data_IF_618965622334
#
_entry.id   IF_618965622334
#
_cell.length_a   1.000
_cell.length_b   1.000
_cell.length_c   1.000
_cell.angle_alpha   90.00
_cell.angle_beta   90.00
_cell.angle_gamma   90.00
#
_symmetry.space_group_name_H-M   'P 1'
#
loop_
_entity.id
_entity.type
_entity.pdbx_description
1 polymer ?
#
# COMPACT_ATOMS: atom_id res chain seq x y z
N UNK A 1 -14.01 24.34 28.10
CA UNK A 1 -13.43 25.34 27.19
C UNK A 1 -12.80 26.55 28.25
N UNK A 2 -11.62 26.86 27.02
CA UNK A 2 -10.64 27.68 27.98
C UNK A 2 -11.16 28.78 27.82
N UNK A 3 -12.41 29.08 28.35
CA UNK A 3 -13.02 31.26 28.09
C UNK A 3 -12.26 31.28 28.86
N UNK A 4 -11.77 30.99 30.20
CA UNK A 4 -12.20 31.66 31.44
C UNK A 4 -10.26 32.26 31.57
N UNK A 5 -9.46 32.15 31.04
CA UNK A 5 -8.00 33.04 31.24
C UNK A 5 -8.01 33.47 30.28
N UNK A 6 -7.60 35.10 30.31
CA UNK A 6 -6.91 36.08 29.53
C UNK A 6 -5.05 35.53 29.20
N UNK A 7 -5.02 33.87 29.08
CA UNK A 7 -3.28 34.01 29.04
C UNK A 7 -3.37 34.05 27.81
N UNK A 8 -2.44 33.82 26.92
CA UNK A 8 -1.66 33.96 25.63
C UNK A 8 -1.47 32.33 25.49
N UNK A 9 -2.73 32.11 24.62
CA UNK A 9 -2.71 30.62 23.73
C UNK A 9 -1.86 30.22 23.31
N UNK A 10 -1.00 29.34 23.00
CA UNK A 10 0.23 28.78 21.43
C UNK A 10 -0.25 27.55 21.56
N UNK A 11 -0.24 26.69 19.97
CA UNK A 11 -0.26 25.32 19.88
C UNK A 11 0.83 24.82 19.72
N UNK A 12 1.22 23.82 19.97
CA UNK A 12 2.31 23.11 19.93
C UNK A 12 2.13 21.78 19.24
N UNK A 13 3.39 21.67 18.32
CA UNK A 13 3.30 20.15 17.16
C UNK A 13 4.31 19.56 16.77
N UNK A 14 4.29 18.64 16.99
CA UNK A 14 5.35 17.41 16.82
C UNK A 14 4.92 16.48 16.01
N UNK A 15 5.69 15.66 14.89
CA UNK A 15 5.19 14.24 14.37
C UNK A 15 5.78 13.12 14.76
N UNK A 16 6.72 13.32 16.23
CA UNK A 16 7.13 11.91 16.85
C UNK A 16 6.90 12.07 18.16
N UNK A 17 7.08 11.70 19.27
CA UNK A 17 6.98 11.66 20.64
C UNK A 17 8.17 11.42 21.24
N UNK A 18 9.64 12.78 21.12
CA UNK A 18 10.25 12.21 21.76
C UNK A 18 11.03 13.42 22.04
N UNK A 19 12.19 13.23 23.53
CA UNK A 19 12.52 14.46 24.08
C UNK A 19 13.29 15.30 23.15
N UNK A 20 13.50 15.32 22.35
CA UNK A 20 13.74 16.45 21.24
C UNK A 20 12.92 17.00 20.49
N UNK A 21 12.40 15.79 20.24
CA UNK A 21 10.77 16.93 19.39
C UNK A 21 9.86 18.01 20.31
N UNK A 22 9.68 17.57 21.86
CA UNK A 22 8.98 18.06 22.27
C UNK A 22 9.61 19.26 22.69
N UNK A 23 10.99 19.34 23.15
CA UNK A 23 11.54 20.89 23.33
C UNK A 23 11.62 21.41 22.22
N UNK A 24 12.04 20.91 20.92
CA UNK A 24 11.91 21.90 19.53
C UNK A 24 10.34 22.47 19.58
N UNK A 25 9.17 21.79 19.70
CA UNK A 25 7.77 22.35 19.77
C UNK A 25 8.13 23.35 21.06
N UNK A 26 8.58 23.28 22.36
CA UNK A 26 8.24 24.10 23.13
C UNK A 26 9.07 25.62 22.37
N UNK A 27 9.88 25.61 22.18
CA UNK A 27 10.77 26.40 21.48
C UNK A 27 10.46 27.08 20.36
N UNK A 28 9.48 26.40 19.60
CA UNK A 28 8.91 27.11 18.38
C UNK A 28 7.28 26.90 18.65
N UNK A 29 6.87 27.45 19.55
CA UNK A 29 4.73 27.28 19.33
C UNK A 29 4.42 28.51 18.91
N UNK A 30 3.54 27.52 17.92
CA UNK A 30 2.79 28.47 16.69
C UNK A 30 1.39 28.81 17.11
N UNK A 31 0.36 29.49 16.23
CA UNK A 31 -0.73 29.84 16.45
C UNK A 31 -1.60 29.34 15.91
N UNK A 32 -2.98 28.67 16.38
CA UNK A 32 -3.91 28.26 15.42
C UNK A 32 -4.34 28.59 14.50
N UNK A 33 -4.09 27.60 13.47
CA UNK A 33 -4.11 27.65 11.88
C UNK A 33 -5.89 27.92 11.57
N UNK A 34 -6.31 28.67 11.67
CA UNK A 34 -7.90 28.88 11.45
C UNK A 34 -8.17 28.05 10.04
N UNK A 35 -6.89 28.09 8.71
CA UNK A 35 -7.30 27.46 7.60
C UNK A 35 -7.71 25.68 7.97
N UNK A 36 -7.07 25.38 8.63
CA UNK A 36 -6.88 23.52 9.18
C UNK A 36 -8.85 23.25 9.56
N UNK A 37 -9.03 24.54 11.06
CA UNK A 37 -9.99 24.15 11.81
C UNK A 37 -11.09 24.95 10.64
N UNK A 38 -11.08 25.75 9.62
CA UNK A 38 -12.12 25.65 8.37
C UNK A 38 -12.42 24.84 7.67
N UNK A 39 -11.35 24.03 7.22
CA UNK A 39 -11.53 22.72 6.66
C UNK A 39 -12.26 21.47 7.09
N UNK A 40 -11.77 21.33 8.61
CA UNK A 40 -12.09 20.25 9.21
C UNK A 40 -13.73 20.54 9.35
N UNK A 41 -14.23 21.44 9.76
CA UNK A 41 -15.71 22.21 10.13
C UNK A 41 -16.62 22.44 8.73
N UNK A 42 -16.16 22.54 7.88
CA UNK A 42 -16.42 22.26 6.62
C UNK A 42 -17.00 21.37 6.00
N UNK A 43 -15.69 19.88 5.88
CA UNK A 43 -16.06 18.56 6.06
C UNK A 43 -17.39 18.28 7.18
N UNK A 44 -17.46 18.30 8.43
CA UNK A 44 -18.37 17.84 8.88
C UNK A 44 -19.29 18.35 9.01
N UNK A 45 -19.90 19.50 8.53
CA UNK A 45 -20.76 20.44 7.80
C UNK A 45 -21.55 19.60 6.67
N UNK A 46 -20.72 19.16 5.52
CA UNK A 46 -20.69 18.60 4.13
C UNK A 46 -21.59 17.03 4.31
N UNK A 47 -20.65 15.95 5.69
CA UNK A 47 -20.58 14.87 6.00
C UNK A 47 -22.19 14.73 6.63
N UNK A 48 -22.48 15.76 7.46
CA UNK A 48 -24.21 16.14 8.05
C UNK A 48 -25.19 16.68 7.06
N UNK A 49 -24.78 17.13 6.11
CA UNK A 49 -25.90 17.71 5.20
C UNK A 49 -26.42 16.61 4.38
N UNK A 50 -25.20 15.68 3.85
CA UNK A 50 -25.83 14.09 3.05
C UNK A 50 -26.25 13.58 4.04
N UNK A 51 -25.78 12.92 5.21
CA UNK A 51 -26.58 12.43 6.06
C UNK A 51 -28.42 12.77 6.45
N UNK A 52 -28.07 14.42 6.51
CA UNK A 52 -29.87 14.17 6.60
C UNK A 52 -30.57 14.40 5.61
N UNK A 53 -29.82 15.16 4.41
CA UNK A 53 -30.72 15.32 3.32
C UNK A 53 -31.01 13.62 2.60
N UNK A 54 -29.94 12.70 2.17
CA UNK A 54 -30.21 11.42 1.24
C UNK A 54 -30.52 10.55 2.03
N UNK A 55 -30.64 10.51 3.85
CA UNK A 55 -30.94 9.22 4.19
C UNK A 55 -32.28 9.02 4.09
N UNK A 56 -33.02 9.87 4.64
CA UNK A 56 -34.63 9.80 4.92
C UNK A 56 -35.10 8.90 2.88
N UNK A 57 -34.38 9.55 2.06
CA UNK A 57 -34.43 9.12 0.90
C UNK A 57 -34.35 7.51 0.43
N UNK A 58 -32.80 7.10 1.09
CA UNK A 58 -32.58 5.93 0.97
C UNK A 58 -33.27 5.16 2.00
N UNK A 59 -33.68 5.58 3.02
CA UNK A 59 -34.90 4.43 3.96
C UNK A 59 -36.08 4.23 3.25
N UNK A 60 -36.50 4.93 2.58
CA UNK A 60 -37.96 4.97 1.44
C UNK A 60 -37.70 3.90 0.35
N UNK A 61 -36.34 4.40 -0.11
CA UNK A 61 -36.53 3.14 -1.42
C UNK A 61 -35.71 1.90 -1.16
N UNK A 62 -34.75 2.17 0.08
CA UNK A 62 -34.11 0.59 0.39
C UNK A 62 -34.72 0.06 1.12
N UNK A 63 -34.09 0.41 2.54
CA UNK A 63 -34.41 -0.18 4.04
C UNK A 63 -34.01 0.94 5.16
N UNK A 64 -35.38 0.94 5.84
CA UNK A 64 -35.27 1.75 7.18
C UNK A 64 -33.98 1.61 7.94
N UNK A 65 -33.10 2.51 8.26
CA UNK A 65 -31.93 2.56 9.13
C UNK A 65 -30.83 2.47 8.45
N UNK A 66 -31.12 2.27 7.26
CA UNK A 66 -29.26 2.75 6.50
C UNK A 66 -28.86 3.93 6.54
N UNK A 67 -27.67 4.54 6.57
CA UNK A 67 -27.15 5.58 6.48
C UNK A 67 -26.32 5.47 4.95
N UNK A 68 -26.44 6.96 4.53
CA UNK A 68 -26.25 7.56 3.28
C UNK A 68 -24.61 8.43 3.41
N UNK A 69 -23.63 7.56 3.52
CA UNK A 69 -22.26 8.41 3.50
C UNK A 69 -21.63 9.10 2.13
N UNK A 70 -20.61 9.82 1.93
CA UNK A 70 -20.67 10.71 0.89
C UNK A 70 -19.53 9.94 0.53
N UNK A 71 -18.61 9.52 1.32
CA UNK A 71 -17.15 8.34 0.81
C UNK A 71 -17.83 6.80 1.23
N UNK A 72 -18.63 6.23 1.73
CA UNK A 72 -18.82 4.78 1.86
C UNK A 72 -20.03 5.11 0.74
N UNK A 73 -20.71 5.87 0.08
CA UNK A 73 -21.39 4.94 -0.96
C UNK A 73 -20.19 4.96 -2.36
N UNK A 74 -19.31 5.81 -2.23
CA UNK A 74 -18.25 6.00 -3.48
C UNK A 74 -17.69 4.44 -3.40
N UNK A 75 -17.28 4.35 -2.24
CA UNK A 75 -16.34 2.82 -1.87
C UNK A 75 -17.39 1.91 -1.73
N UNK A 76 -18.92 1.62 -1.81
CA UNK A 76 -19.75 0.45 -2.27
C UNK A 76 -19.84 0.64 -3.14
N UNK A 77 -19.93 1.70 -4.70
CA UNK A 77 -20.01 1.49 -5.82
C UNK A 77 -18.97 0.90 -6.41
N UNK A 78 -17.75 1.52 -5.93
CA UNK A 78 -16.45 0.29 -6.39
C UNK A 78 -16.54 -1.21 -5.95
N UNK A 79 -17.06 -1.29 -5.08
CA UNK A 79 -17.00 -2.96 -5.41
C UNK A 79 -18.40 -3.36 -5.51
N UNK A 80 -19.06 -3.07 -5.94
CA UNK A 80 -20.42 -3.08 -7.16
C UNK A 80 -19.51 -3.27 -8.45
N UNK A 81 -19.37 -2.21 -9.12
CA UNK A 81 -18.66 -2.11 -10.01
C UNK A 81 -17.42 -3.14 -10.49
N UNK A 82 -16.59 -3.65 -9.58
CA UNK A 82 -16.19 -4.91 -9.60
C UNK A 82 -16.75 -5.97 -9.83
N UNK A 83 -18.02 -6.05 -8.90
CA UNK A 83 -18.58 -7.49 -9.21
C UNK A 83 -19.24 -7.68 -10.34
N UNK A 84 -19.80 -6.12 -10.88
CA UNK A 84 -20.53 -6.92 -12.18
C UNK A 84 -19.56 -6.69 -13.40
N UNK A 85 -18.38 -6.87 -13.80
CA UNK A 85 -17.09 -7.22 -13.90
C UNK A 85 -16.54 -9.00 -13.94
N UNK A 86 -16.95 -8.89 -12.48
CA UNK A 86 -17.12 -10.08 -12.53
C UNK A 86 -18.43 -11.13 -13.13
N UNK A 87 -19.56 -10.66 -12.85
CA UNK A 87 -20.53 -11.30 -12.98
C UNK A 87 -20.78 -11.26 -14.80
N UNK A 88 -20.20 -9.79 -15.63
CA UNK A 88 -20.10 -9.75 -17.00
C UNK A 88 -18.71 -10.91 -17.66
N UNK A 89 -18.06 -11.26 -16.66
CA UNK A 89 -16.44 -11.92 -17.22
C UNK A 89 -17.28 -13.08 -17.65
N UNK A 90 -17.04 -13.37 -18.95
CA UNK A 90 -17.09 -14.82 -20.19
C UNK A 90 -15.95 -15.54 -19.87
N UNK A 91 -15.72 -16.13 -19.32
CA UNK A 91 -14.37 -17.58 -19.15
C UNK A 91 -13.92 -18.00 -20.52
N UNK A 92 -12.80 -17.74 -20.95
CA UNK A 92 -12.15 -18.33 -22.07
C UNK A 92 -11.40 -19.57 -21.80
N UNK A 93 -11.46 -20.41 -22.81
CA UNK A 93 -10.81 -21.51 -22.50
C UNK A 93 -9.14 -21.39 -23.01
N UNK A 94 -8.40 -21.85 -22.69
CA UNK A 94 -6.65 -21.80 -22.95
C UNK A 94 -6.35 -22.70 -22.98
N UNK A 95 -4.88 -22.76 -23.27
CA UNK A 95 -4.34 -23.75 -22.93
C UNK A 95 -2.62 -23.43 -22.86
N UNK A 96 -1.64 -24.01 -22.48
CA UNK A 96 -0.40 -23.50 -21.66
C UNK A 96 0.46 -24.35 -21.66
N UNK A 97 1.51 -24.81 -22.66
CA UNK A 97 2.15 -26.49 -22.69
C UNK A 97 3.44 -25.66 -22.06
N UNK A 98 3.61 -26.52 -20.86
CA UNK A 98 5.01 -26.09 -20.01
C UNK A 98 6.16 -27.60 -20.19
N UNK A 99 7.45 -27.56 -20.58
CA UNK A 99 8.37 -28.27 -20.83
C UNK A 99 9.52 -28.65 -19.12
N UNK A 100 9.43 -29.19 -19.27
CA UNK A 100 11.07 -29.41 -17.36
C UNK A 100 12.13 -30.20 -18.48
N UNK A 101 13.01 -29.13 -18.12
CA UNK A 101 14.66 -28.99 -19.14
C UNK A 101 15.69 -29.35 -17.77
N UNK A 102 16.51 -30.41 -18.00
CA UNK A 102 17.66 -30.42 -17.41
C UNK A 102 18.86 -30.18 -18.02
N UNK A 103 20.02 -29.32 -17.33
CA UNK A 103 20.74 -28.85 -18.07
C UNK A 103 22.24 -30.21 -17.90
N UNK A 104 23.53 -29.82 -18.60
CA UNK A 104 24.03 -31.09 -18.37
C UNK A 104 24.62 -30.90 -17.04
N UNK A 105 24.34 -29.35 -16.06
CA UNK A 105 24.82 -29.61 -14.96
C UNK A 105 24.19 -30.11 -14.05
N UNK A 106 23.19 -31.03 -14.27
CA UNK A 106 22.13 -30.94 -13.49
C UNK A 106 20.80 -30.23 -13.20
N UNK A 107 20.73 -29.06 -13.20
CA UNK A 107 19.26 -27.81 -13.23
C UNK A 107 18.85 -28.24 -14.00
N UNK A 108 17.54 -27.85 -13.16
CA UNK A 108 15.99 -28.11 -13.63
C UNK A 108 15.93 -26.76 -14.12
N UNK A 109 14.79 -26.62 -15.17
CA UNK A 109 13.76 -25.41 -14.62
C UNK A 109 12.40 -25.82 -15.73
N UNK A 110 11.73 -25.16 -15.72
CA UNK A 110 10.63 -25.12 -16.66
C UNK A 110 10.63 -24.17 -17.26
N UNK A 111 10.23 -24.19 -18.65
CA UNK A 111 9.88 -23.50 -19.68
C UNK A 111 8.51 -23.32 -20.48
N UNK A 112 8.06 -22.45 -20.64
CA UNK A 112 6.34 -22.43 -21.73
C UNK A 112 6.52 -22.12 -22.72
N UNK A 113 6.11 -23.07 -23.70
CA UNK A 113 5.62 -22.65 -25.16
C UNK A 113 5.15 -20.57 -25.22
N UNK A 114 6.17 -20.62 -26.40
CA UNK A 114 5.68 -18.89 -26.82
C UNK A 114 5.76 -18.71 -27.95
N UNK A 115 5.84 -19.48 -28.96
CA UNK A 115 5.67 -19.46 -30.47
C UNK A 115 5.73 -20.72 -31.43
N UNK A 116 4.71 -21.36 -31.85
CA UNK A 116 4.39 -22.06 -33.23
C UNK A 116 4.55 -22.06 -34.52
N UNK A 117 6.08 -22.06 -35.06
CA UNK A 117 6.04 -21.86 -36.61
C UNK A 117 6.59 -20.04 -36.57
N UNK A 118 5.81 -19.08 -37.50
CA UNK A 118 5.49 -18.37 -37.40
C UNK A 118 4.39 -17.20 -36.21
N UNK A 119 3.42 -18.34 -35.57
CA UNK A 119 2.61 -17.70 -34.65
C UNK A 119 3.20 -17.60 -33.50
N UNK A 120 3.26 -16.28 -32.62
CA UNK A 120 3.36 -16.15 -31.36
C UNK A 120 2.36 -16.13 -30.77
N UNK A 121 2.25 -16.76 -29.57
CA UNK A 121 1.00 -17.25 -28.69
C UNK A 121 1.47 -15.73 -27.68
N UNK A 122 0.36 -14.90 -27.22
CA UNK A 122 0.20 -13.81 -26.56
C UNK A 122 0.20 -14.87 -25.00
N UNK A 123 1.17 -14.65 -24.37
CA UNK A 123 1.51 -15.13 -22.72
C UNK A 123 1.67 -16.54 -23.01
N UNK A 124 2.07 -16.75 -23.81
CA UNK A 124 2.04 -18.83 -24.62
C UNK A 124 0.62 -19.37 -24.47
N UNK A 125 -0.05 -18.71 -24.87
CA UNK A 125 -1.58 -19.35 -24.50
C UNK A 125 -2.36 -19.61 -26.03
N UNK A 126 -2.56 -20.88 -26.10
CA UNK A 126 -3.09 -21.37 -27.05
C UNK A 126 -4.86 -21.15 -26.96
N UNK A 127 -5.41 -20.26 -27.70
CA UNK A 127 -6.90 -20.19 -27.31
C UNK A 127 -8.10 -20.61 -28.54
N UNK A 128 -8.98 -20.48 -28.59
CA UNK A 128 -10.08 -20.67 -29.57
C UNK A 128 -10.45 -21.97 -29.16
N UNK A 129 -11.39 -22.19 -30.63
CA UNK A 129 -12.31 -23.71 -30.70
C UNK A 129 -11.44 -24.76 -31.15
N UNK A 130 -11.32 -25.59 -30.46
CA UNK A 130 -10.56 -26.59 -30.61
C UNK A 130 -9.05 -27.08 -30.01
N UNK A 131 -8.86 -25.28 -29.14
CA UNK A 131 -7.08 -25.55 -28.78
C UNK A 131 -6.82 -26.76 -26.93
N UNK A 132 -7.94 -27.34 -27.30
CA UNK A 132 -7.30 -28.30 -26.31
C UNK A 132 -6.94 -29.63 -27.40
N UNK A 133 -7.16 -29.83 -28.36
CA UNK A 133 -6.72 -30.82 -29.20
C UNK A 133 -5.55 -30.24 -29.74
N UNK A 134 -5.01 -29.43 -30.31
CA UNK A 134 -4.00 -28.12 -30.69
C UNK A 134 -3.34 -28.81 -29.58
N UNK A 135 -3.49 -28.46 -28.42
CA UNK A 135 -1.91 -28.05 -27.59
C UNK A 135 -2.11 -29.82 -27.07
N UNK A 136 -2.78 -30.69 -27.61
CA UNK A 136 -2.06 -31.90 -26.96
C UNK A 136 -1.55 -32.41 -28.17
N UNK A 137 -1.80 -32.19 -29.60
CA UNK A 137 -1.19 -32.45 -30.18
C UNK A 137 0.29 -32.16 -30.54
N UNK A 138 0.53 -30.75 -30.29
CA UNK A 138 1.75 -29.90 -30.25
C UNK A 138 2.59 -30.20 -28.67
N UNK A 139 1.58 -31.07 -28.00
CA UNK A 139 2.88 -31.75 -26.43
C UNK A 139 3.18 -32.86 -26.78
N UNK A 140 2.62 -33.98 -27.82
CA UNK A 140 3.05 -34.83 -28.40
C UNK A 140 4.08 -35.07 -29.28
N UNK A 141 4.14 -33.66 -30.39
CA UNK A 141 5.28 -33.55 -30.76
C UNK A 141 6.48 -33.03 -30.48
N UNK A 142 6.37 -31.88 -29.65
CA UNK A 142 7.27 -31.24 -28.52
C UNK A 142 8.18 -32.72 -27.60
N UNK A 143 7.49 -33.53 -26.83
CA UNK A 143 8.12 -34.77 -26.74
C UNK A 143 8.58 -35.52 -27.07
N UNK A 144 8.43 -36.07 -28.48
CA UNK A 144 9.37 -36.37 -29.16
C UNK A 144 10.35 -35.81 -30.09
N UNK A 145 10.68 -34.59 -30.34
CA UNK A 145 11.96 -33.49 -30.33
C UNK A 145 12.84 -33.21 -29.47
N UNK A 146 14.04 -33.37 -30.02
CA UNK A 146 14.88 -32.71 -29.48
C UNK A 146 15.16 -31.34 -29.20
N UNK A 147 15.02 -30.80 -27.67
CA UNK A 147 15.34 -29.72 -27.61
C UNK A 147 16.42 -28.68 -27.61
N UNK A 148 16.96 -27.43 -28.29
CA UNK A 148 17.90 -26.87 -28.53
C UNK A 148 18.24 -25.45 -27.85
N UNK A 149 19.07 -25.01 -27.10
CA UNK A 149 18.82 -23.51 -26.78
C UNK A 149 19.26 -22.53 -27.85
N UNK A 150 18.24 -22.00 -28.74
CA UNK A 150 18.53 -20.81 -29.51
C UNK A 150 19.14 -20.01 -29.64
N UNK A 151 19.02 -19.31 -27.87
CA UNK A 151 19.11 -17.87 -27.74
C UNK A 151 19.38 -17.52 -26.40
N UNK A 152 20.73 -17.22 -25.41
CA UNK A 152 20.73 -16.71 -24.12
C UNK A 152 21.08 -15.06 -23.76
N UNK A 153 19.88 -14.46 -23.03
CA UNK A 153 20.59 -13.51 -22.89
C UNK A 153 20.36 -13.01 -21.79
N UNK A 154 21.93 -12.16 -21.00
CA UNK A 154 21.57 -12.25 -19.42
C UNK A 154 21.77 -10.90 -19.10
N UNK A 155 20.75 -9.85 -18.68
CA UNK A 155 20.44 -8.32 -18.29
C UNK A 155 20.41 -7.79 -16.87
N UNK A 156 21.65 -7.40 -16.74
CA UNK A 156 21.39 -6.62 -15.15
C UNK A 156 19.96 -6.37 -14.36
N UNK A 157 19.57 -6.62 -13.55
CA UNK A 157 18.19 -6.23 -13.05
C UNK A 157 18.52 -5.60 -11.80
N UNK A 158 18.79 -4.36 -11.65
CA UNK A 158 18.58 -3.64 -10.27
C UNK A 158 17.18 -3.32 -9.90
N UNK A 159 17.27 -3.89 -8.46
CA UNK A 159 16.13 -3.43 -7.68
C UNK A 159 16.71 -2.66 -6.77
N UNK A 160 15.40 -1.58 -6.73
CA UNK A 160 15.76 -0.85 -5.70
C UNK A 160 14.44 -0.93 -4.22
N UNK A 161 14.93 -0.24 -3.35
CA UNK A 161 14.45 -0.90 -2.18
C UNK A 161 13.17 0.01 -1.89
N UNK A 162 11.92 -0.87 -1.42
CA UNK A 162 11.21 0.19 -1.20
C UNK A 162 11.30 1.25 -0.57
N UNK A 163 10.29 2.88 -0.87
CA UNK A 163 9.82 3.49 0.08
C UNK A 163 9.55 3.50 1.39
N UNK A 164 9.95 4.28 2.65
CA UNK A 164 9.35 4.14 3.82
C UNK A 164 7.93 3.79 4.04
N UNK A 165 7.51 3.71 4.23
CA UNK A 165 6.16 3.63 4.80
C UNK A 165 5.00 4.29 4.81
N UNK A 166 3.81 5.08 4.16
CA UNK A 166 3.16 5.72 4.32
C UNK A 166 1.59 4.83 4.97
N UNK A 167 0.89 5.42 5.90
CA UNK A 167 -0.50 4.54 6.36
C UNK A 167 -0.98 4.02 4.72
N UNK A 168 -1.25 3.80 4.02
CA UNK A 168 -1.69 3.28 2.92
C UNK A 168 -0.80 2.30 2.49
N UNK A 169 0.10 2.25 2.11
CA UNK A 169 1.23 1.00 2.07
C UNK A 169 1.42 0.49 3.03
N UNK A 170 1.28 0.91 4.32
CA UNK A 170 1.26 0.09 5.45
C UNK A 170 0.10 -0.82 5.93
N UNK A 171 -1.05 -0.26 5.66
CA UNK A 171 -2.30 -0.86 5.69
C UNK A 171 -2.08 -1.86 4.52
N UNK A 172 -1.92 -1.65 3.58
CA UNK A 172 -1.74 -2.51 2.62
C UNK A 172 -0.83 -3.73 2.91
N UNK A 173 0.21 -3.34 3.16
CA UNK A 173 1.57 -4.14 3.22
C UNK A 173 0.93 -5.22 4.97
N UNK A 174 0.13 -5.17 5.56
CA UNK A 174 -0.13 -5.38 6.54
C UNK A 174 -0.96 -6.78 6.31
N UNK A 175 -2.13 -5.85 5.68
CA UNK A 175 -3.11 -7.16 4.80
C UNK A 175 -2.14 -8.16 4.43
N UNK A 176 -1.91 -7.84 3.43
CA UNK A 176 -1.03 -9.06 2.71
C UNK A 176 -0.14 -9.73 3.70
N UNK A 177 0.55 -9.19 4.01
CA UNK A 177 1.38 -10.08 5.11
C UNK A 177 1.02 -10.83 6.35
N UNK A 178 0.26 -10.05 6.65
CA UNK A 178 -0.60 -10.97 8.36
C UNK A 178 -1.86 -11.60 7.93
N UNK A 179 -2.57 -11.25 7.07
CA UNK A 179 -4.22 -11.87 6.61
C UNK A 179 -4.79 -11.17 7.21
N UNK A 180 -4.53 -10.42 8.36
CA UNK A 180 -5.51 -9.86 9.36
C UNK A 180 -6.32 -8.63 8.06
N UNK A 181 -7.59 -8.76 7.77
CA UNK A 181 -8.59 -7.64 7.35
C UNK A 181 -8.17 -6.59 7.65
N UNK A 182 -8.08 -5.20 7.04
CA UNK A 182 -7.98 -3.90 7.27
C UNK A 182 -8.91 -3.61 8.48
N UNK A 183 -8.67 -2.62 9.21
CA UNK A 183 -9.40 -2.84 10.75
C UNK A 183 -10.63 -2.67 11.01
N UNK A 184 -11.47 -3.62 11.13
CA UNK A 184 -12.94 -3.57 11.29
C UNK A 184 -13.22 -2.61 12.49
N UNK A 185 -14.18 -1.25 11.86
CA UNK A 185 -14.25 -0.04 12.34
C UNK A 185 -13.70 0.13 13.67
N UNK A 186 -12.47 1.08 14.33
CA UNK A 186 -13.10 1.36 15.41
C UNK A 186 -13.91 1.11 16.71
N UNK A 187 -13.20 -0.09 17.74
CA UNK A 187 -13.56 -0.34 18.29
C UNK A 187 -12.74 -1.73 19.15
N UNK A 188 -11.57 -2.66 17.82
CA UNK A 188 -10.66 -2.99 19.27
C UNK A 188 -9.79 -2.57 19.83
N UNK A 189 -10.03 -2.51 21.07
CA UNK A 189 -9.07 -2.08 22.31
C UNK A 189 -7.55 -2.03 22.06
N UNK A 190 -7.24 -3.23 21.05
CA UNK A 190 -5.41 -3.45 21.21
C UNK A 190 -5.21 -2.54 20.42
N UNK A 191 -5.45 -1.37 19.56
CA UNK A 191 -5.01 -0.35 18.81
C UNK A 191 -4.43 0.55 19.92
N UNK A 192 -5.32 0.85 21.05
CA UNK A 192 -5.87 1.58 21.78
C UNK A 192 -4.16 1.39 23.00
N UNK A 193 -3.65 0.68 23.13
CA UNK A 193 -3.09 0.26 23.70
C UNK A 193 -1.43 0.00 23.57
N UNK A 194 -1.10 0.34 22.36
CA UNK A 194 0.03 0.52 21.35
C UNK A 194 0.17 2.57 21.53
N UNK A 195 -0.95 3.23 21.43
CA UNK A 195 -0.59 4.72 21.30
C UNK A 195 -0.26 4.88 23.21
N UNK A 196 -0.25 3.91 24.22
CA UNK A 196 -0.32 4.35 25.81
C UNK A 196 1.35 3.70 26.01
N UNK A 197 1.92 3.23 25.06
CA UNK A 197 3.11 2.83 25.04
C UNK A 197 3.98 2.27 24.04
N UNK A 198 4.13 2.87 23.11
CA UNK A 198 4.93 3.28 21.42
C UNK A 198 4.95 4.94 21.42
N UNK A 199 6.48 4.96 21.92
CA UNK A 199 7.51 5.76 21.33
C UNK A 199 7.43 5.93 19.51
N UNK A 200 6.34 5.43 19.35
CA UNK A 200 6.44 6.16 17.79
C UNK A 200 5.99 7.32 17.38
N UNK A 201 6.17 7.44 15.97
CA UNK A 201 5.76 8.34 15.03
C UNK A 201 4.27 8.20 15.09
N UNK A 202 3.15 9.29 14.89
CA UNK A 202 2.50 9.39 14.63
C UNK A 202 1.20 8.37 13.55
N UNK A 203 0.48 7.62 13.83
CA UNK A 203 -0.27 6.16 12.56
C UNK A 203 -0.94 7.05 11.28
N UNK A 204 -0.89 8.63 11.44
CA UNK A 204 -1.69 9.22 10.00
C UNK A 204 -0.76 10.25 9.42
N UNK A 205 -0.04 9.24 8.32
CA UNK A 205 1.14 9.79 7.56
C UNK A 205 0.45 9.46 6.31
N UNK A 206 -0.17 10.46 5.53
CA UNK A 206 -0.19 10.69 3.88
C UNK A 206 0.74 11.38 3.55
N UNK A 207 1.60 10.78 2.60
CA UNK A 207 2.84 11.26 1.86
C UNK A 207 3.97 10.43 2.00
N UNK A 208 5.28 10.08 2.00
CA UNK A 208 6.35 9.73 1.93
C UNK A 208 6.99 11.52 1.88
N UNK A 209 7.22 11.95 2.93
CA UNK A 209 8.39 13.32 2.54
C UNK A 209 9.93 12.58 3.24
N UNK A 210 10.70 13.10 2.76
CA UNK A 210 12.22 12.74 2.79
C UNK A 210 11.90 12.74 4.34
N UNK A 211 12.99 11.72 4.83
CA UNK A 211 13.31 10.99 6.45
C UNK A 211 14.67 12.44 6.25
N UNK A 212 14.29 13.00 8.03
CA UNK A 212 15.19 13.81 8.28
C UNK A 212 16.74 13.44 8.37
N UNK A 213 17.70 14.07 7.97
CA UNK A 213 19.31 13.86 8.12
C UNK A 213 19.94 12.69 9.64
N UNK A 214 19.36 12.77 10.04
CA UNK A 214 19.92 12.20 11.03
C UNK A 214 19.71 10.82 11.53
N UNK A 215 18.57 10.58 11.04
CA UNK A 215 17.82 9.39 11.04
C UNK A 215 17.80 8.53 9.83
N UNK A 216 18.45 9.10 8.68
CA UNK A 216 18.67 8.18 7.67
C UNK A 216 19.70 6.90 8.40
N UNK A 217 20.68 7.18 9.01
CA UNK A 217 21.97 6.81 9.72
C UNK A 217 21.23 5.61 10.24
N UNK A 218 20.13 6.10 10.95
CA UNK A 218 19.97 4.85 12.13
C UNK A 218 19.09 3.70 11.80
N UNK A 219 19.06 3.44 10.42
CA UNK A 219 18.22 2.33 9.87
C UNK A 219 19.08 1.97 9.31
N UNK A 220 20.53 1.04 9.48
CA UNK A 220 21.01 0.65 8.84
C UNK A 220 21.88 -0.45 9.46
N UNK A 221 21.55 -1.48 8.85
CA UNK A 221 22.02 -3.21 9.88
C UNK A 221 23.07 -3.00 9.22
N UNK A 222 24.32 -3.72 10.60
CA UNK A 222 25.73 -4.00 10.49
C UNK A 222 25.68 -5.22 9.13
N UNK A 223 26.78 -5.04 8.29
CA UNK A 223 27.38 -5.83 7.41
C UNK A 223 27.41 -5.90 5.76
N UNK A 224 26.30 -4.45 5.64
CA UNK A 224 26.06 -4.82 3.85
C UNK A 224 26.69 -3.37 3.80
N UNK A 225 27.23 -3.27 2.48
CA UNK A 225 27.97 -2.20 1.89
C UNK A 225 26.83 -0.81 1.71
N UNK A 226 27.43 0.25 2.50
CA UNK A 226 27.31 1.30 2.37
C UNK A 226 25.80 1.64 1.14
N UNK A 227 25.02 2.19 0.64
CA UNK A 227 24.15 2.73 -0.03
C UNK A 227 24.22 3.66 -0.03
N UNK A 228 24.36 4.86 -0.55
CA UNK A 228 24.19 6.43 -0.49
C UNK A 228 22.71 6.74 0.00
N UNK A 229 22.72 7.92 0.56
CA UNK A 229 21.74 8.45 1.59
C UNK A 229 20.12 8.53 0.62
N UNK A 230 19.42 8.04 0.69
CA UNK A 230 18.62 8.20 -0.05
C UNK A 230 17.23 9.03 0.42
N UNK A 231 16.87 9.68 -0.53
CA UNK A 231 15.60 10.94 -0.12
C UNK A 231 14.43 10.34 -0.84
N UNK A 232 13.60 9.69 -0.43
CA UNK A 232 12.14 9.69 -1.38
C UNK A 232 10.99 10.36 -1.11
N UNK A 233 11.21 11.33 -2.26
CA UNK A 233 9.63 12.48 -2.59
C UNK A 233 8.79 11.57 -3.35
N UNK A 234 7.69 11.53 -2.90
CA UNK A 234 6.72 10.60 -3.72
C UNK A 234 6.46 11.41 -5.03
N UNK A 235 6.40 11.30 -5.75
CA UNK A 235 5.91 11.06 -7.65
C UNK A 235 4.34 10.81 -7.70
N UNK A 236 3.57 11.64 -8.08
CA UNK A 236 2.08 11.92 -8.28
C UNK A 236 1.54 13.21 -7.89
N UNK A 237 0.72 13.67 -8.96
CA UNK A 237 -0.60 14.30 -8.70
C UNK A 237 -1.17 14.60 -7.23
N UNK A 238 -0.65 14.66 -6.59
CA UNK A 238 -1.50 14.67 -4.83
C UNK A 238 -1.80 16.26 -4.45
N UNK A 239 -2.92 16.07 -3.93
CA UNK A 239 -3.43 17.27 -3.53
C UNK A 239 -2.61 18.29 -2.74
N UNK A 240 -2.53 19.51 -3.01
CA UNK A 240 -0.97 20.27 -2.32
C UNK A 240 -1.39 20.39 -1.16
N UNK A 241 -0.26 19.61 -0.20
CA UNK A 241 -0.45 20.48 1.57
C UNK A 241 0.17 21.29 1.66
N UNK A 242 -0.97 21.88 2.75
CA UNK A 242 0.03 23.02 3.54
C UNK A 242 0.53 22.30 4.63
N UNK A 243 0.46 20.98 5.07
CA UNK A 243 1.43 20.12 5.89
C UNK A 243 2.45 19.22 5.40
N UNK A 244 3.41 18.80 5.07
CA UNK A 244 4.16 17.53 4.90
C UNK A 244 3.99 16.55 6.49
N UNK A 245 3.52 15.58 6.06
CA UNK A 245 3.67 14.36 7.49
C UNK A 245 4.42 13.66 6.73
N UNK A 246 5.45 13.29 7.78
CA UNK A 246 6.61 12.46 7.98
C UNK A 246 5.62 10.88 7.48
N UNK A 247 6.83 10.19 6.72
CA UNK A 247 6.67 8.56 7.23
C UNK A 247 6.16 7.71 7.91
N UNK A 248 6.10 7.00 8.08
CA UNK A 248 5.71 6.33 9.34
C UNK A 248 7.31 5.25 9.89
N UNK A 249 7.35 5.58 11.09
CA UNK A 249 9.11 4.72 11.25
C UNK A 249 8.56 3.95 12.83
N UNK A 250 9.27 3.07 13.31
CA UNK A 250 9.38 2.60 14.54
C UNK A 250 10.21 3.90 15.18
N UNK A 251 9.80 4.00 16.52
CA UNK A 251 10.11 4.64 17.74
C UNK A 251 12.29 4.55 17.96
N UNK A 252 12.34 5.84 18.37
CA UNK A 252 13.20 5.50 18.92
C UNK A 252 14.37 4.65 19.53
N UNK A 253 13.38 4.40 20.88
CA UNK A 253 13.86 2.73 21.73
C UNK A 253 13.54 1.59 20.86
N UNK A 254 12.41 1.29 20.09
CA UNK A 254 11.94 0.19 18.82
C UNK A 254 13.13 0.41 18.15
N UNK A 255 13.97 1.24 17.64
CA UNK A 255 15.02 1.05 16.67
C UNK A 255 16.69 0.69 17.02
N UNK A 256 16.71 1.13 18.47
CA UNK A 256 17.97 0.57 19.08
C UNK A 256 17.69 -0.64 19.98
N UNK A 257 16.14 -1.31 20.09
CA UNK A 257 16.26 -2.52 20.83
C UNK A 257 15.96 -3.56 19.20
N UNK A 258 15.70 -2.84 17.91
CA UNK A 258 15.81 -4.05 16.85
C UNK A 258 17.43 -4.09 16.15
N UNK A 259 18.37 -3.07 16.38
CA UNK A 259 19.66 -3.39 16.30
C UNK A 259 19.99 -4.01 17.11
N UNK A 260 19.45 -4.59 18.12
CA UNK A 260 20.65 -5.32 19.61
C UNK A 260 19.62 -6.89 19.16
N UNK A 261 18.69 -6.85 19.15
CA UNK A 261 17.86 -8.11 18.74
C UNK A 261 18.50 -9.20 17.45
N UNK A 262 19.28 -8.71 16.66
CA UNK A 262 19.03 -9.11 15.47
C UNK A 262 20.48 -10.25 15.82
N UNK A 263 21.40 -9.93 16.84
CA UNK A 263 22.22 -10.32 16.98
C UNK A 263 22.53 -12.69 17.74
#
# INVERSE_FOLDING_TARGET
MLKSARLPIRRLTFNEITERAVKQALENPRDLDMNLVNAQQARRIMDRLVGYKVSPFVWRTVRYGLSAGRVQSVALRLICEREEEIRAFVPMEYWTLEADFETADGRRFTTRLVRVGEEELEQGQIRGEGSGDRARSLAAELAAAAARVAHIETTPRQVHPKAPFITSTLQQTHLHALGLAAPRGRGDRRDAGLDRHAAGSRLRARGAAPVPQPEIGAGRARGHPAHRRRAHAGVGTRVPRRRPVEALRPGVEARARLADGLG
#
